data_IF_573626950455
#
_entry.id   IF_573626950455
#
_cell.length_a   1.000
_cell.length_b   1.000
_cell.length_c   1.000
_cell.angle_alpha   90.00
_cell.angle_beta   90.00
_cell.angle_gamma   90.00
#
_symmetry.space_group_name_H-M   'P 1'
#
loop_
_entity.id
_entity.type
_entity.pdbx_description
1 polymer ?
#
# COMPACT_ATOMS: atom_id res chain seq x y z
N UNK A 1 7.05 0.12 16.86
CA UNK A 1 5.94 -0.32 16.35
C UNK A 1 4.87 0.89 15.94
N UNK A 2 3.42 0.94 15.65
CA UNK A 2 2.45 1.84 15.55
C UNK A 2 0.87 0.97 16.44
N UNK A 3 -0.13 1.74 16.47
CA UNK A 3 -1.10 1.60 17.26
C UNK A 3 -2.06 2.59 16.97
N UNK A 4 -3.25 2.45 15.85
CA UNK A 4 -4.13 3.63 15.64
C UNK A 4 -5.08 3.27 16.37
N UNK A 5 -6.16 3.73 16.46
CA UNK A 5 -7.89 3.93 16.85
C UNK A 5 -8.46 5.22 16.71
N UNK A 6 -8.46 5.58 15.69
CA UNK A 6 -9.68 6.39 15.91
C UNK A 6 -11.02 6.51 15.39
N UNK A 7 -11.81 5.55 15.95
CA UNK A 7 -13.42 5.30 15.90
C UNK A 7 -14.11 5.84 16.71
N UNK A 8 -13.70 7.38 16.87
CA UNK A 8 -14.37 8.60 17.51
C UNK A 8 -15.76 9.17 16.44
N UNK A 9 -16.53 9.71 17.58
CA UNK A 9 -17.75 10.22 17.19
C UNK A 9 -17.40 11.54 16.03
N UNK A 10 -16.46 12.26 16.93
CA UNK A 10 -15.69 13.83 16.38
C UNK A 10 -15.13 13.28 14.72
N UNK A 11 -14.26 11.88 15.02
CA UNK A 11 -13.00 11.82 13.90
C UNK A 11 -14.15 11.42 12.77
N UNK A 12 -15.29 10.73 12.62
CA UNK A 12 -15.99 10.08 11.74
C UNK A 12 -16.84 11.32 11.19
N UNK A 13 -17.31 12.36 12.21
CA UNK A 13 -18.15 13.29 11.55
C UNK A 13 -17.52 14.13 10.73
N UNK A 14 -15.95 14.18 10.86
CA UNK A 14 -14.83 15.51 10.35
C UNK A 14 -14.81 14.85 8.83
N UNK A 15 -14.61 13.21 9.24
CA UNK A 15 -14.25 12.34 7.12
C UNK A 15 -15.48 12.86 6.79
N UNK A 16 -17.08 12.68 7.45
CA UNK A 16 -17.84 12.67 6.44
C UNK A 16 -18.38 13.96 6.32
N UNK A 17 -18.37 14.76 7.09
CA UNK A 17 -18.48 16.23 6.36
C UNK A 17 -17.55 16.95 5.38
N UNK A 18 -16.11 15.83 5.26
CA UNK A 18 -15.26 16.58 3.70
C UNK A 18 -16.07 15.32 2.64
N UNK A 19 -16.98 14.59 2.58
CA UNK A 19 -17.36 13.47 1.60
C UNK A 19 -16.22 12.35 1.43
N UNK A 20 -15.38 12.19 2.64
CA UNK A 20 -14.00 11.62 2.65
C UNK A 20 -14.54 9.71 2.59
N UNK A 21 -16.00 9.29 3.79
CA UNK A 21 -16.02 8.34 3.88
C UNK A 21 -16.77 7.49 2.70
N UNK A 22 -16.06 6.27 2.93
CA UNK A 22 -17.14 5.30 1.53
C UNK A 22 -18.87 5.45 2.40
N UNK A 23 -19.32 5.27 1.52
CA UNK A 23 -20.80 4.46 1.61
C UNK A 23 -21.27 3.46 0.77
N UNK A 24 -21.97 2.61 1.13
CA UNK A 24 -22.06 1.00 0.29
C UNK A 24 -22.82 0.53 1.55
N UNK A 25 -24.20 0.22 0.94
CA UNK A 25 -25.07 -0.98 1.72
C UNK A 25 -24.57 -2.07 1.94
N UNK A 26 -23.89 -2.70 1.35
CA UNK A 26 -22.51 -3.72 2.06
C UNK A 26 -21.53 -3.49 2.51
N UNK A 27 -21.49 -3.42 4.11
CA UNK A 27 -20.17 -3.35 4.55
C UNK A 27 -19.21 -4.05 4.03
N UNK A 28 -19.10 -4.75 4.05
CA UNK A 28 -17.91 -5.76 3.58
C UNK A 28 -17.38 -5.03 1.70
N UNK A 29 -18.09 -4.84 1.15
CA UNK A 29 -17.67 -4.01 -0.03
C UNK A 29 -17.45 -2.40 -0.27
N UNK A 30 -17.10 -1.83 0.94
CA UNK A 30 -17.28 -0.42 1.02
C UNK A 30 -15.66 -0.02 1.01
N UNK A 31 -15.19 -0.46 1.01
CA UNK A 31 -13.47 -0.15 0.80
C UNK A 31 -13.11 -1.07 -0.41
N UNK A 32 -12.66 -0.52 -1.19
CA UNK A 32 -12.68 -0.72 -2.86
C UNK A 32 -11.71 0.20 -3.57
N UNK A 33 -10.54 -0.39 -3.52
CA UNK A 33 -9.48 0.59 -3.78
C UNK A 33 -9.28 0.42 -5.74
N UNK A 34 -9.22 1.21 -6.19
CA UNK A 34 -9.40 1.21 -7.77
C UNK A 34 -10.31 0.75 -8.32
N UNK A 35 -11.27 0.61 -7.86
CA UNK A 35 -12.53 0.38 -8.34
C UNK A 35 -13.58 1.73 -8.68
N UNK A 36 -14.20 1.84 -10.10
CA UNK A 36 -14.82 2.62 -10.98
C UNK A 36 -16.10 3.39 -9.74
N UNK A 37 -16.53 2.37 -9.23
CA UNK A 37 -18.01 3.51 -8.11
C UNK A 37 -16.85 3.39 -6.58
N UNK A 38 -15.67 3.18 -6.37
CA UNK A 38 -14.72 3.63 -5.31
C UNK A 38 -15.44 4.94 -4.18
N UNK A 39 -15.59 5.34 -3.43
CA UNK A 39 -16.47 6.76 -3.10
C UNK A 39 -15.79 7.47 -1.68
N UNK A 40 -14.48 7.28 -1.22
CA UNK A 40 -14.19 7.12 -0.30
C UNK A 40 -13.60 5.86 1.04
N UNK A 41 -12.69 6.67 2.45
CA UNK A 41 -12.67 5.23 3.11
C UNK A 41 -12.83 5.13 3.77
N UNK A 42 -12.47 3.69 4.34
CA UNK A 42 -13.17 3.23 5.31
C UNK A 42 -12.48 3.13 6.19
N UNK A 43 -12.58 3.52 7.61
CA UNK A 43 -11.80 4.19 8.75
C UNK A 43 -11.72 2.48 9.62
N UNK A 44 -10.41 2.16 9.79
CA UNK A 44 -10.27 1.36 10.56
C UNK A 44 -9.04 1.25 11.74
N UNK A 45 -8.89 0.47 12.70
CA UNK A 45 -7.97 0.26 13.50
C UNK A 45 -7.30 -1.08 13.90
N UNK A 46 -6.00 -0.82 14.27
CA UNK A 46 -5.52 -1.59 14.21
C UNK A 46 -3.97 -0.93 14.93
N UNK A 47 -3.08 -1.93 15.09
CA UNK A 47 -1.43 -2.22 15.60
C UNK A 47 -0.30 -3.15 15.17
N UNK A 48 1.03 -2.77 14.53
CA UNK A 48 2.03 -3.62 14.57
C UNK A 48 3.03 -3.32 15.57
N UNK A 49 3.82 -4.72 15.78
CA UNK A 49 5.20 -4.27 16.30
C UNK A 49 6.14 -4.89 16.00
N UNK A 50 7.26 -4.55 15.11
CA UNK A 50 8.27 -5.02 14.54
C UNK A 50 9.53 -4.67 15.70
N UNK A 51 10.42 -6.37 15.82
CA UNK A 51 11.68 -5.93 16.38
C UNK A 51 13.01 -5.76 15.28
N UNK A 52 13.73 -4.23 15.32
CA UNK A 52 14.21 -4.31 14.67
C UNK A 52 15.90 -4.65 15.29
N UNK A 53 17.08 -5.12 14.30
CA UNK A 53 18.20 -5.54 14.85
C UNK A 53 19.37 -5.20 13.91
N UNK A 54 20.34 -5.42 14.17
CA UNK A 54 21.44 -5.04 13.62
C UNK A 54 21.19 -6.26 12.53
N UNK A 55 21.47 -6.64 11.35
CA UNK A 55 21.82 -7.55 10.61
C UNK A 55 22.72 -9.23 11.51
N UNK A 56 23.99 -8.24 11.46
CA UNK A 56 24.73 -9.30 12.15
C UNK A 56 24.93 -9.96 13.34
N UNK A 57 23.58 -9.49 14.40
CA UNK A 57 23.23 -8.95 15.96
C UNK A 57 22.20 -10.46 16.03
N UNK A 58 21.20 -10.07 14.45
CA UNK A 58 20.35 -10.87 14.29
C UNK A 58 20.73 -12.58 14.04
N UNK A 59 21.60 -12.49 13.14
CA UNK A 59 22.20 -13.59 12.73
C UNK A 59 23.12 -14.71 13.73
N UNK A 60 23.77 -13.50 14.24
CA UNK A 60 24.76 -14.41 15.80
C UNK A 60 23.61 -14.92 16.45
N UNK A 61 22.50 -14.52 17.00
CA UNK A 61 21.70 -15.22 17.76
C UNK A 61 20.89 -16.30 17.40
N UNK A 62 20.90 -16.52 15.68
CA UNK A 62 20.02 -17.36 15.40
C UNK A 62 18.50 -17.04 15.30
N UNK A 63 18.39 -15.81 15.18
CA UNK A 63 16.66 -15.11 14.82
C UNK A 63 16.28 -15.98 13.63
N UNK A 64 14.94 -15.70 13.57
CA UNK A 64 14.68 -15.56 12.31
C UNK A 64 14.18 -14.45 11.54
N UNK A 65 15.13 -14.33 10.65
CA UNK A 65 14.66 -12.85 9.91
C UNK A 65 13.47 -12.89 8.77
N UNK A 66 12.69 -11.57 8.98
CA UNK A 66 11.63 -11.52 7.95
C UNK A 66 11.98 -10.82 6.63
N UNK A 67 12.98 -10.08 7.26
CA UNK A 67 13.16 -9.28 5.75
C UNK A 67 14.42 -8.27 6.44
N UNK A 68 14.69 -7.54 5.46
CA UNK A 68 15.86 -6.19 5.88
C UNK A 68 15.17 -5.05 5.01
N UNK A 69 15.56 -4.26 6.07
CA UNK A 69 14.91 -2.74 5.44
C UNK A 69 16.38 -2.08 4.78
N UNK A 70 16.15 -2.62 3.48
CA UNK A 70 17.10 -1.73 2.41
C UNK A 70 17.02 -0.36 2.57
N UNK A 71 15.91 0.19 2.39
CA UNK A 71 15.96 1.39 2.15
C UNK A 71 14.65 2.17 2.41
N UNK A 72 14.30 3.80 2.64
CA UNK A 72 13.88 4.43 2.90
C UNK A 72 13.59 5.82 2.32
N UNK A 73 12.59 6.58 2.34
CA UNK A 73 12.40 8.02 2.16
C UNK A 73 11.17 8.98 2.05
N UNK A 74 11.76 9.87 2.33
CA UNK A 74 10.21 10.84 3.14
C UNK A 74 10.54 11.67 2.32
N UNK A 75 9.14 12.57 1.82
CA UNK A 75 9.13 14.29 1.19
C UNK A 75 7.54 14.47 1.35
N UNK A 76 7.45 15.86 1.08
CA UNK A 76 6.37 16.18 1.25
C UNK A 76 5.70 17.21 -0.04
N UNK A 77 4.45 16.99 -0.81
CA UNK A 77 4.45 17.43 -1.95
C UNK A 77 4.37 19.07 -1.87
N UNK A 78 3.66 19.52 -0.77
CA UNK A 78 3.45 21.20 -0.60
C UNK A 78 2.19 21.92 -1.48
N UNK A 79 1.91 21.03 -2.29
CA UNK A 79 1.09 21.25 -3.33
C UNK A 79 -0.43 21.49 -3.22
N UNK A 80 -1.27 20.78 -2.66
CA UNK A 80 -2.19 20.44 -2.41
C UNK A 80 -2.89 19.78 -1.08
N UNK A 81 -3.41 20.69 -0.27
CA UNK A 81 -3.83 20.07 1.01
C UNK A 81 -4.25 18.23 1.60
N UNK A 82 -4.96 18.31 0.41
CA UNK A 82 -5.85 16.63 0.29
C UNK A 82 -5.19 15.97 -0.54
N UNK A 83 -5.08 16.21 -1.99
CA UNK A 83 -4.88 15.60 -3.19
C UNK A 83 -3.38 15.76 -3.31
N UNK A 84 -2.76 14.30 -3.60
CA UNK A 84 -1.52 13.77 -3.34
C UNK A 84 -1.12 13.73 -4.91
N UNK A 85 0.28 14.40 -4.56
CA UNK A 85 1.08 14.93 -5.98
C UNK A 85 1.67 13.36 -7.09
N UNK A 86 1.56 13.19 -8.13
CA UNK A 86 1.89 11.55 -8.60
C UNK A 86 3.48 11.82 -8.95
N UNK A 87 3.97 13.21 -9.24
CA UNK A 87 5.26 13.17 -9.26
C UNK A 87 6.21 13.04 -8.05
N UNK A 88 5.57 13.52 -7.11
CA UNK A 88 6.45 13.71 -5.95
C UNK A 88 5.84 12.33 -5.21
N UNK A 89 5.42 11.43 -5.30
CA UNK A 89 5.07 10.32 -5.46
C UNK A 89 6.49 9.27 -5.90
N UNK A 90 6.08 9.50 -7.38
CA UNK A 90 7.34 9.43 -8.24
C UNK A 90 8.89 9.69 -7.71
N UNK A 91 8.99 10.50 -7.01
CA UNK A 91 10.59 10.91 -6.47
C UNK A 91 10.30 10.25 -5.17
N UNK A 92 9.37 9.70 -4.42
CA UNK A 92 9.70 9.21 -3.51
C UNK A 92 9.82 8.02 -3.70
N UNK A 93 9.37 7.36 -4.77
CA UNK A 93 9.74 5.54 -4.93
C UNK A 93 11.24 5.67 -5.28
N UNK A 94 11.56 6.35 -6.42
CA UNK A 94 12.92 6.39 -6.97
C UNK A 94 14.20 6.84 -5.52
N UNK A 95 13.44 7.82 -4.96
CA UNK A 95 14.66 7.99 -3.63
C UNK A 95 14.73 7.01 -2.83
N UNK A 96 13.66 6.15 -2.50
CA UNK A 96 13.97 5.22 -1.49
C UNK A 96 14.91 3.50 -2.56
N UNK A 97 14.16 3.79 -3.78
CA UNK A 97 15.07 2.72 -4.61
C UNK A 97 16.80 3.25 -4.30
N UNK A 98 17.12 4.38 -4.40
CA UNK A 98 17.98 4.87 -4.54
C UNK A 98 18.77 4.50 -3.66
N UNK A 99 18.22 4.73 -2.39
CA UNK A 99 18.81 4.21 -1.15
C UNK A 99 19.34 2.79 -1.14
N UNK A 100 18.05 2.15 -1.16
CA UNK A 100 18.33 0.53 -1.62
C UNK A 100 19.55 0.02 -1.95
N UNK A 101 20.13 0.96 -3.25
CA UNK A 101 20.68 0.13 -4.41
C UNK A 101 19.81 -0.65 -5.49
N UNK A 102 18.99 -0.40 -5.69
CA UNK A 102 18.14 -1.04 -6.14
C UNK A 102 17.58 -0.38 -7.71
N UNK A 103 17.43 -1.14 -8.47
CA UNK A 103 16.51 -0.56 -9.72
C UNK A 103 14.82 -0.96 -9.48
N UNK A 104 14.15 -0.19 -9.97
CA UNK A 104 12.64 -0.71 -10.33
C UNK A 104 12.01 -2.26 -10.34
N UNK A 105 13.20 -2.57 -11.44
CA UNK A 105 13.00 -4.32 -11.98
C UNK A 105 13.72 -5.04 -10.92
N UNK A 106 14.27 -5.09 -10.04
CA UNK A 106 13.85 -5.44 -8.57
C UNK A 106 13.13 -5.78 -7.80
N UNK A 107 12.20 -4.82 -7.57
CA UNK A 107 10.89 -4.76 -6.50
C UNK A 107 9.92 -5.54 -7.55
N UNK A 108 9.90 -7.13 -6.63
CA UNK A 108 8.33 -7.73 -7.33
C UNK A 108 7.27 -7.47 -6.59
N UNK A 109 7.19 -6.67 -5.66
CA UNK A 109 5.66 -6.08 -4.91
C UNK A 109 6.09 -4.68 -4.70
N UNK A 110 4.80 -3.88 -5.46
CA UNK A 110 4.26 -2.46 -4.94
C UNK A 110 3.23 -2.69 -4.17
N UNK A 111 2.96 -2.42 -2.62
CA UNK A 111 2.06 -2.45 -2.21
C UNK A 111 1.30 -0.62 -1.60
N UNK A 112 0.24 -0.49 -2.19
CA UNK A 112 -0.28 0.79 -2.50
C UNK A 112 -0.63 1.48 -1.41
N UNK A 113 -0.88 2.27 -1.31
CA UNK A 113 -1.76 3.26 -0.17
C UNK A 113 -2.83 3.49 -0.62
N UNK A 114 -3.43 3.47 -2.03
CA UNK A 114 -4.74 3.50 -2.65
C UNK A 114 -5.85 3.20 -1.47
N UNK A 115 -6.95 4.39 -1.15
CA UNK A 115 -7.66 4.45 -0.19
C UNK A 115 -8.71 4.32 -0.62
N UNK A 116 -8.96 3.99 -1.98
CA UNK A 116 -10.42 4.21 -2.77
C UNK A 116 -11.17 5.41 -2.46
N UNK A 117 -10.25 6.32 -2.65
CA UNK A 117 -10.80 7.99 -2.57
C UNK A 117 -10.48 8.22 -4.43
N UNK A 118 -11.74 8.72 -5.00
CA UNK A 118 -11.68 9.01 -6.25
C UNK A 118 -10.43 9.63 -6.65
N UNK A 119 -10.14 10.35 -6.33
CA UNK A 119 -8.56 10.86 -7.14
C UNK A 119 -7.54 10.29 -6.49
N UNK A 120 -7.40 9.88 -5.27
CA UNK A 120 -6.13 9.72 -4.74
C UNK A 120 -5.28 8.12 -5.76
N UNK A 121 -6.24 7.18 -5.79
CA UNK A 121 -5.84 6.05 -6.11
C UNK A 121 -5.54 6.61 -7.69
N UNK A 122 -5.75 7.46 -8.34
CA UNK A 122 -5.21 7.74 -9.55
C UNK A 122 -4.17 8.44 -9.41
N UNK A 123 -4.00 9.13 -8.57
CA UNK A 123 -2.89 9.50 -9.09
C UNK A 123 -1.96 8.85 -8.45
N UNK A 124 -2.00 8.07 -7.42
CA UNK A 124 -1.17 7.14 -7.40
C UNK A 124 -0.49 5.65 -8.45
N UNK A 125 -1.57 5.56 -9.06
CA UNK A 125 -1.44 4.76 -9.94
C UNK A 125 -0.75 5.40 -11.13
N UNK A 126 -0.87 6.59 -11.44
CA UNK A 126 0.10 7.72 -12.47
C UNK A 126 1.46 7.99 -11.66
N UNK A 127 1.97 7.63 -10.93
CA UNK A 127 3.29 7.49 -10.06
C UNK A 127 3.77 6.04 -10.10
N UNK A 128 3.05 5.39 -10.21
CA UNK A 128 3.35 4.03 -10.28
C UNK A 128 3.54 3.41 -11.36
N UNK A 129 2.94 3.55 -12.35
CA UNK A 129 3.36 4.03 -14.21
C UNK A 129 4.27 4.69 -14.07
N UNK A 130 4.60 5.51 -13.59
CA UNK A 130 6.00 6.30 -14.51
C UNK A 130 7.23 5.78 -13.45
N UNK A 131 7.27 5.30 -12.43
CA UNK A 131 8.21 4.05 -12.22
C UNK A 131 8.72 2.81 -12.67
N UNK A 132 7.01 2.38 -12.88
CA UNK A 132 7.14 0.57 -13.04
C UNK A 132 6.90 0.12 -13.90
N UNK A 133 5.92 0.90 -15.10
CA UNK A 133 5.65 0.73 -16.62
C UNK A 133 6.54 -0.77 -17.15
N UNK A 134 7.76 -0.48 -17.14
CA UNK A 134 8.64 -1.58 -17.70
C UNK A 134 9.21 -2.49 -16.80
N UNK A 135 8.67 -2.76 -15.63
CA UNK A 135 8.88 -4.06 -14.91
C UNK A 135 8.04 -5.03 -14.81
N UNK A 136 8.39 -5.86 -15.65
CA UNK A 136 7.08 -7.17 -16.15
C UNK A 136 6.63 -8.17 -14.98
N UNK A 137 8.18 -8.15 -14.10
CA UNK A 137 7.71 -8.60 -12.74
C UNK A 137 7.57 -8.66 -11.53
N UNK A 138 7.11 -6.58 -11.85
CA UNK A 138 6.74 -6.42 -10.83
C UNK A 138 4.73 -6.52 -10.25
N UNK A 139 4.53 -6.96 -9.25
CA UNK A 139 3.27 -7.20 -8.71
C UNK A 139 2.68 -5.92 -7.95
N UNK A 140 1.53 -5.51 -8.47
CA UNK A 140 0.99 -4.36 -7.24
C UNK A 140 -0.34 -5.27 -6.65
N UNK A 141 -0.48 -4.59 -5.36
CA UNK A 141 -1.42 -5.25 -4.74
C UNK A 141 -2.06 -3.60 -3.77
N UNK A 142 -2.71 -4.48 -2.98
CA UNK A 142 -3.78 -3.61 -2.15
C UNK A 142 -4.40 -4.13 -1.03
N UNK A 143 -3.77 -3.51 0.69
CA UNK A 143 -4.03 -4.52 2.10
C UNK A 143 -5.48 -3.58 2.22
N UNK A 144 -5.59 -2.45 2.19
CA UNK A 144 -6.61 -1.46 2.40
C UNK A 144 -8.23 -2.21 2.17
N UNK A 145 -8.59 -3.48 0.92
CA UNK A 145 -9.53 -3.51 0.76
C UNK A 145 -10.05 -4.79 1.95
N UNK A 146 -9.21 -5.00 2.66
CA UNK A 146 -9.22 -6.26 3.69
C UNK A 146 -9.13 -5.61 4.89
N UNK A 147 -8.42 -4.41 5.23
CA UNK A 147 -8.98 -4.09 6.53
C UNK A 147 -8.73 -2.76 6.63
N UNK A 148 -9.47 -1.86 5.71
CA UNK A 148 -9.43 -0.48 5.85
C UNK A 148 -8.19 0.30 5.77
N UNK A 149 -8.67 1.32 6.59
CA UNK A 149 -7.58 2.34 6.45
C UNK A 149 -7.18 3.15 7.97
N UNK A 150 -6.35 2.22 8.55
CA UNK A 150 -6.00 2.84 10.12
C UNK A 150 -5.07 3.58 10.43
N UNK A 151 -4.99 4.51 9.42
CA UNK A 151 -4.33 5.96 9.26
C UNK A 151 -2.84 5.88 9.92
N UNK A 152 -2.52 6.27 10.91
CA UNK A 152 -0.70 6.06 11.19
C UNK A 152 -0.40 4.69 11.48
N UNK A 153 -1.31 3.80 11.73
CA UNK A 153 -0.84 2.50 11.75
C UNK A 153 -0.98 1.57 10.13
N UNK A 154 -1.47 2.21 9.22
CA UNK A 154 -1.42 1.68 7.89
C UNK A 154 -0.47 1.17 7.47
N UNK A 155 0.66 1.16 7.12
CA UNK A 155 2.25 1.38 6.52
C UNK A 155 2.45 -0.11 6.93
N UNK A 156 2.50 0.10 8.87
CA UNK A 156 3.03 -0.80 9.38
C UNK A 156 2.07 -2.29 9.43
N UNK A 157 1.25 -1.99 8.96
CA UNK A 157 -0.19 -3.88 8.57
C UNK A 157 0.02 -3.95 7.37
N UNK A 158 0.03 -2.95 6.35
CA UNK A 158 0.45 -3.71 5.11
C UNK A 158 1.70 -4.00 4.91
N UNK A 159 2.91 -3.22 5.88
CA UNK A 159 3.75 -4.55 5.66
C UNK A 159 3.46 -5.72 5.73
N UNK A 160 3.19 -5.76 7.39
CA UNK A 160 2.89 -7.36 7.65
C UNK A 160 2.22 -7.97 6.96
N UNK A 161 0.84 -7.74 6.34
CA UNK A 161 0.30 -8.33 5.39
C UNK A 161 0.92 -8.82 4.33
N UNK A 162 2.34 -8.51 3.65
CA UNK A 162 2.97 -8.41 2.61
C UNK A 162 4.45 -9.51 2.93
N UNK A 163 5.08 -9.64 4.05
CA UNK A 163 6.12 -9.77 5.10
C UNK A 163 5.86 -12.00 4.39
N UNK A 164 4.82 -12.62 4.79
CA UNK A 164 4.57 -13.46 4.12
C UNK A 164 4.96 -14.19 2.54
N UNK A 165 4.84 -13.50 1.67
CA UNK A 165 5.34 -13.42 0.24
C UNK A 165 6.78 -13.42 -0.09
N UNK A 166 7.81 -13.31 1.16
CA UNK A 166 8.87 -13.76 0.99
C UNK A 166 9.17 -15.43 1.30
N UNK A 167 8.20 -15.58 2.00
CA UNK A 167 8.21 -17.33 2.27
C UNK A 167 7.77 -18.01 0.97
N UNK A 168 6.51 -17.68 0.75
CA UNK A 168 5.65 -18.71 -0.31
C UNK A 168 5.58 -17.90 -1.41
N UNK A 169 6.02 -16.85 -1.83
CA UNK A 169 5.71 -16.02 -3.29
C UNK A 169 3.84 -15.89 -3.65
N UNK A 170 3.45 -15.77 -2.37
CA UNK A 170 2.00 -15.42 -2.96
C UNK A 170 1.61 -13.80 -2.88
N UNK A 171 1.10 -13.28 -3.73
CA UNK A 171 0.91 -12.18 -3.52
C UNK A 171 -0.77 -11.60 -3.42
N UNK A 172 -0.83 -11.37 -2.41
CA UNK A 172 -2.17 -11.14 -1.70
C UNK A 172 -3.29 -9.83 -3.21
N UNK A 173 -4.40 -10.07 -3.74
CA UNK A 173 -4.79 -8.95 -4.25
C UNK A 173 -5.44 -7.54 -3.61
N UNK A 174 -5.80 -6.86 -4.62
CA UNK A 174 -6.29 -5.93 -4.36
C UNK A 174 -8.36 -6.20 -4.36
N UNK A 175 -9.16 -6.50 -3.63
CA UNK A 175 -10.26 -6.74 -3.12
C UNK A 175 -11.19 -5.87 -3.31
N UNK A 176 -12.69 -6.43 -3.95
CA UNK A 176 -13.81 -5.40 -4.24
C UNK A 176 -13.77 -4.80 -5.64
N UNK A 177 -12.95 -5.29 -6.34
CA UNK A 177 -12.87 -4.84 -7.59
C UNK A 177 -13.91 -5.30 -8.29
N UNK A 178 -15.06 -4.82 -8.61
CA UNK A 178 -16.55 -5.13 -9.79
C UNK A 178 -16.03 -4.78 -10.89
N UNK A 179 -15.35 -3.45 -10.87
CA UNK A 179 -15.55 -2.73 -12.24
C UNK A 179 -13.92 -2.09 -12.25
N UNK A 180 -12.92 -2.26 -12.68
CA UNK A 180 -11.72 -1.29 -12.55
C UNK A 180 -11.94 -0.17 -13.06
N UNK A 181 -11.16 0.99 -12.71
CA UNK A 181 -11.45 2.47 -12.92
C UNK A 181 -9.94 2.33 -14.40
N UNK A 182 -10.38 2.61 -15.70
CA UNK A 182 -9.56 3.04 -16.78
C UNK A 182 -8.35 3.55 -15.63
N UNK A 183 -8.37 4.84 -15.60
CA UNK A 183 -7.49 5.64 -14.95
C UNK A 183 -6.48 4.78 -13.81
N UNK A 184 -7.16 4.18 -13.07
CA UNK A 184 -6.38 3.09 -11.91
C UNK A 184 -5.61 2.07 -12.61
N UNK A 185 -5.31 1.17 -14.29
CA UNK A 185 -5.47 0.23 -14.68
C UNK A 185 -3.76 0.63 -14.81
N UNK A 186 -2.95 -0.30 -14.45
CA UNK A 186 -1.71 -0.16 -14.19
C UNK A 186 -1.25 -1.72 -14.58
N UNK A 187 -0.17 -2.09 -15.32
CA UNK A 187 0.14 -3.67 -15.41
C UNK A 187 0.67 -4.07 -14.17
N UNK A 188 0.73 -5.37 -13.95
CA UNK A 188 0.21 -6.55 -13.18
C UNK A 188 -0.68 -6.13 -11.71
N UNK A 189 -1.62 -5.21 -12.02
CA UNK A 189 -2.49 -5.18 -10.63
C UNK A 189 -3.38 -6.85 -10.11
N UNK A 190 -3.14 -6.79 -9.28
CA UNK A 190 -3.31 -8.07 -8.63
C UNK A 190 -5.09 -7.86 -7.93
N UNK A 191 -5.89 -8.71 -8.85
CA UNK A 191 -6.91 -8.28 -8.15
C UNK A 191 -8.18 -9.36 -7.70
N UNK A 192 -8.86 -9.02 -6.61
CA UNK A 192 -9.70 -10.28 -6.44
C UNK A 192 -9.04 -11.64 -5.95
N UNK A 193 -8.59 -12.09 -6.69
CA UNK A 193 -7.81 -13.28 -6.59
C UNK A 193 -6.20 -13.31 -6.48
N UNK A 194 -5.69 -14.11 -5.57
CA UNK A 194 -4.39 -14.15 -5.32
C UNK A 194 -3.29 -14.76 -6.25
N UNK A 195 -1.91 -14.60 -6.31
CA UNK A 195 -1.42 -14.65 -7.53
C UNK A 195 -0.13 -15.16 -7.03
N UNK A 196 0.76 -16.63 -7.49
CA UNK A 196 1.95 -17.47 -7.14
C UNK A 196 2.94 -16.49 -7.96
N UNK A 197 3.81 -15.37 -7.49
CA UNK A 197 5.05 -15.08 -8.33
C UNK A 197 5.87 -16.04 -8.37
N UNK A 198 6.69 -16.04 -9.42
CA UNK A 198 8.10 -17.12 -9.62
C UNK A 198 9.26 -16.77 -8.50
N UNK A 199 9.02 -15.27 -7.92
CA UNK A 199 10.20 -15.20 -6.78
C UNK A 199 9.70 -13.50 -6.33
N UNK A 200 10.07 -13.36 -5.02
CA UNK A 200 9.20 -12.36 -4.57
C UNK A 200 10.74 -12.04 -3.38
N UNK A 201 11.68 -11.63 -3.62
CA UNK A 201 12.80 -10.61 -2.78
C UNK A 201 12.99 -9.36 -2.40
N UNK A 202 12.25 -8.36 -2.84
CA UNK A 202 11.57 -6.79 -2.74
C UNK A 202 10.45 -6.54 -2.66
N UNK A 203 9.74 -5.77 -1.48
CA UNK A 203 8.63 -4.99 -1.37
C UNK A 203 9.00 -4.05 -1.25
N UNK A 204 8.18 -2.59 -2.07
CA UNK A 204 8.08 -1.43 -1.82
C UNK A 204 6.48 -1.48 -1.08
N UNK A 205 6.39 -0.82 0.19
CA UNK A 205 5.37 -0.60 0.68
C UNK A 205 5.75 0.82 1.00
#
# INVERSE_FOLDING_TARGET
GVSESIRSFGIFAGFKSQGALAEHEDPNKASRPFDLDRNGIVVSEGGALYTLERLEDAQARGAKIYGEIAGYHVNSDATDYVLPNPERQAQCMRAALKKAKMAASDIHIVNTHATATPMGDVQECRAIREVFADCPDTYVNNTKGFIGHSMGAAGALELAGNLPSFDDGMVHPSINVDKLDPECAIPNLVLNNPIKAKRVDAILN
#
